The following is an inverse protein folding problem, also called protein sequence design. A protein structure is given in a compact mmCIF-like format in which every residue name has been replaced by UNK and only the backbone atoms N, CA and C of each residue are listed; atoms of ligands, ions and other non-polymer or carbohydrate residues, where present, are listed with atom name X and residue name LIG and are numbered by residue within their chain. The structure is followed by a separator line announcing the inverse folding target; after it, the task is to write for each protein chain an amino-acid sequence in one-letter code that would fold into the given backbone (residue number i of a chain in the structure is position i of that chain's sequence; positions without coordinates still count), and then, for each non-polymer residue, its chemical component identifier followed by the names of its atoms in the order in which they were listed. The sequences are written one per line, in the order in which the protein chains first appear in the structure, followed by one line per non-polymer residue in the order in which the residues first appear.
data_IF_755920497429
#
_entry.id   IF_755920497429
#
_cell.length_a   1.000
_cell.length_b   1.000
_cell.length_c   1.000
_cell.angle_alpha   90.00
_cell.angle_beta   90.00
_cell.angle_gamma   90.00
#
_symmetry.space_group_name_H-M   'P 1'
#
loop_
_entity.id
_entity.type
_entity.pdbx_description
1 polymer ?
#
# COMPACT_ATOMS: atom_id res chain seq x y z
N UNK A 1 22.65 8.19 6.50
CA UNK A 1 22.32 6.67 8.02
C UNK A 1 22.60 6.74 8.79
N UNK A 2 21.99 6.56 10.14
CA UNK A 2 22.47 7.04 11.98
C UNK A 2 22.48 5.77 12.16
N UNK A 3 23.04 5.67 13.34
CA UNK A 3 23.59 4.57 14.37
C UNK A 3 22.45 3.68 14.91
N UNK A 4 21.81 2.95 15.34
CA UNK A 4 20.54 2.33 15.79
C UNK A 4 20.86 2.45 17.63
N UNK A 5 20.44 2.99 18.52
CA UNK A 5 20.68 3.25 20.08
C UNK A 5 20.86 1.46 20.54
N UNK A 6 20.18 1.01 19.98
CA UNK A 6 19.38 -0.34 20.57
C UNK A 6 20.98 -1.76 20.00
N UNK A 7 21.41 -1.39 18.44
CA UNK A 7 22.11 -2.60 18.32
C UNK A 7 23.08 -2.22 17.53
N UNK A 8 23.71 -1.23 17.50
CA UNK A 8 24.80 -0.21 17.32
C UNK A 8 25.01 -0.62 15.62
N UNK A 9 23.83 -0.61 14.63
CA UNK A 9 23.51 -1.10 13.50
C UNK A 9 23.46 0.02 12.76
N UNK A 10 23.94 0.50 11.50
CA UNK A 10 23.45 1.95 10.78
C UNK A 10 23.11 1.57 9.43
N UNK A 11 21.52 2.49 10.67
CA UNK A 11 20.45 2.52 8.89
C UNK A 11 19.39 3.62 8.89
N UNK A 12 18.60 3.71 8.25
CA UNK A 12 17.28 4.50 8.07
C UNK A 12 16.84 4.37 9.69
N UNK A 13 16.80 5.18 10.45
CA UNK A 13 16.36 5.27 11.89
C UNK A 13 15.00 5.71 11.42
N UNK A 14 13.67 5.09 12.26
CA UNK A 14 12.47 5.53 12.81
C UNK A 14 12.14 5.75 14.21
N UNK A 15 11.11 5.61 15.03
CA UNK A 15 11.26 6.10 16.00
C UNK A 15 11.72 6.29 17.05
N UNK A 16 12.14 7.40 17.69
CA UNK A 16 13.11 7.78 18.85
C UNK A 16 14.58 6.95 18.48
N UNK A 17 15.41 6.90 17.16
CA UNK A 17 15.93 6.45 16.55
C UNK A 17 16.51 4.72 16.51
N UNK A 18 15.30 3.98 16.55
CA UNK A 18 15.78 2.72 16.63
C UNK A 18 15.24 2.24 14.56
N UNK A 19 16.29 0.99 14.27
CA UNK A 19 16.35 0.82 13.21
C UNK A 19 14.72 -0.33 12.69
N UNK A 20 14.57 -0.88 13.77
CA UNK A 20 13.04 -1.69 13.57
C UNK A 20 12.36 -1.68 14.61
N UNK A 21 11.19 -2.45 14.49
CA UNK A 21 9.85 -2.15 15.47
C UNK A 21 10.47 -3.24 16.81
N UNK A 22 11.58 -4.33 16.36
CA UNK A 22 12.11 -5.30 16.99
C UNK A 22 13.42 -4.47 18.21
N UNK A 23 13.78 -3.69 17.68
CA UNK A 23 14.88 -2.85 18.53
C UNK A 23 13.97 -1.44 19.93
N UNK A 24 13.06 -0.84 19.09
CA UNK A 24 11.75 -0.23 19.86
C UNK A 24 11.13 -1.20 21.17
N UNK A 25 10.93 -2.36 20.61
CA UNK A 25 10.38 -3.24 21.61
C UNK A 25 11.40 -3.99 22.39
N UNK A 26 13.08 -4.05 22.06
CA UNK A 26 13.93 -4.21 23.33
C UNK A 26 14.67 -3.16 23.62
N UNK A 27 14.04 -2.47 23.49
CA UNK A 27 14.52 -0.75 24.50
C UNK A 27 13.64 -0.73 25.71
N UNK A 28 12.65 -1.16 25.56
CA UNK A 28 11.28 -1.35 26.71
C UNK A 28 10.54 -0.36 26.50
N UNK A 29 10.61 0.50 25.54
CA UNK A 29 10.03 2.03 25.36
C UNK A 29 8.54 1.57 24.88
N UNK A 30 8.38 0.56 23.88
CA UNK A 30 7.07 0.28 23.69
C UNK A 30 7.27 -1.38 24.31
N UNK A 31 5.76 -1.64 25.32
CA UNK A 31 5.52 -2.57 25.96
C UNK A 31 4.89 -3.44 24.69
N UNK A 32 5.61 -4.78 24.86
CA UNK A 32 4.65 -5.61 23.80
C UNK A 32 3.69 -5.85 24.40
N UNK A 33 2.69 -5.82 23.17
CA UNK A 33 1.07 -6.19 23.38
C UNK A 33 1.21 -7.53 23.55
N UNK A 34 0.43 -8.42 24.97
CA UNK A 34 0.25 -9.28 25.24
C UNK A 34 -0.01 -10.28 24.25
N UNK A 35 -0.79 -9.75 23.21
CA UNK A 35 -1.29 -10.17 21.85
C UNK A 35 -0.11 -10.42 20.93
N UNK A 36 1.09 -10.66 21.10
CA UNK A 36 1.85 -10.56 20.24
C UNK A 36 2.52 -11.84 20.16
N UNK A 37 1.67 -13.23 20.60
CA UNK A 37 1.93 -14.19 20.37
C UNK A 37 2.28 -14.85 19.15
N UNK A 38 2.57 -16.26 18.76
CA UNK A 38 3.06 -16.55 17.89
C UNK A 38 1.47 -16.73 16.91
N UNK A 39 0.64 -16.38 17.11
CA UNK A 39 -1.19 -16.41 16.60
C UNK A 39 -1.49 -15.18 15.73
N UNK A 40 -2.61 -15.72 14.86
CA UNK A 40 -3.46 -14.43 14.32
C UNK A 40 -4.00 -13.98 15.13
N UNK A 41 -3.91 -12.41 15.56
CA UNK A 41 -4.64 -11.31 16.17
C UNK A 41 -6.50 -11.60 16.42
N UNK A 42 -6.70 -10.94 16.93
CA UNK A 42 -8.17 -10.23 16.35
C UNK A 42 -8.08 -9.56 15.90
N UNK A 43 -9.33 -9.30 14.94
CA UNK A 43 -9.56 -8.34 13.95
C UNK A 43 -9.64 -7.06 13.89
N UNK A 44 -9.84 -6.53 14.84
CA UNK A 44 -10.36 -5.04 15.67
C UNK A 44 -9.01 -5.00 16.67
N UNK A 45 -8.16 -5.58 16.62
CA UNK A 45 -6.27 -4.94 16.99
C UNK A 45 -5.32 -4.22 16.37
N UNK A 46 -5.68 -2.91 17.42
CA UNK A 46 -5.02 -1.63 16.00
C UNK A 46 -3.82 -1.33 17.44
N UNK A 47 -2.25 -1.81 17.37
CA UNK A 47 -1.57 -1.33 18.13
C UNK A 47 -1.19 0.36 17.92
N UNK A 48 -0.68 0.78 18.62
CA UNK A 48 -0.18 2.31 18.50
C UNK A 48 1.03 2.18 17.93
N UNK A 49 0.80 2.82 16.77
CA UNK A 49 1.87 3.20 15.68
C UNK A 49 3.18 3.40 15.62
N UNK A 50 4.48 2.56 15.61
CA UNK A 50 5.83 2.92 15.63
C UNK A 50 6.18 3.33 14.05
N UNK A 51 6.54 4.41 14.12
CA UNK A 51 6.65 5.27 12.92
C UNK A 51 8.39 5.07 12.49
N UNK A 52 8.78 4.46 11.24
CA UNK A 52 9.71 4.21 10.41
C UNK A 52 9.95 5.09 9.75
N UNK A 53 11.35 5.63 9.96
CA UNK A 53 12.09 6.60 8.85
C UNK A 53 11.64 8.04 9.39
N UNK A 54 12.51 8.92 8.51
CA UNK A 54 12.21 10.69 9.04
C UNK A 54 11.30 11.22 7.50
N UNK A 55 10.74 12.05 7.59
CA UNK A 55 10.17 11.99 6.19
C UNK A 55 8.70 12.90 6.57
N UNK A 56 7.96 13.95 5.64
CA UNK A 56 6.75 14.76 5.79
C UNK A 56 5.35 13.73 6.27
N UNK A 57 5.30 12.45 6.10
CA UNK A 57 4.65 11.46 5.99
C UNK A 57 5.06 10.34 6.07
N UNK A 58 3.81 8.90 6.77
CA UNK A 58 4.60 7.34 6.82
C UNK A 58 3.15 7.35 5.97
N UNK A 59 3.65 5.85 5.11
CA UNK A 59 2.28 5.14 4.80
C UNK A 59 2.85 3.70 5.70
N UNK A 60 1.12 3.33 6.18
CA UNK A 60 0.89 1.59 6.14
C UNK A 60 0.68 0.67 5.16
N UNK A 61 0.76 -0.72 5.69
CA UNK A 61 0.10 -1.51 4.13
C UNK A 61 -0.88 -2.58 5.21
N UNK A 62 -1.52 -3.12 4.46
CA UNK A 62 -2.42 -4.03 4.92
C UNK A 62 -2.14 -5.23 3.71
N UNK A 63 -1.69 -6.13 3.82
CA UNK A 63 -1.57 -7.24 2.61
C UNK A 63 -2.86 -8.38 2.98
N UNK A 64 -3.92 -8.71 2.72
CA UNK A 64 -4.94 -9.85 2.59
C UNK A 64 -4.15 -11.17 1.76
N UNK A 65 -3.93 -11.94 2.97
CA UNK A 65 -3.55 -13.24 2.32
C UNK A 65 -4.62 -14.45 2.29
N UNK A 66 -4.05 -15.53 1.32
CA UNK A 66 -5.23 -17.04 1.76
C UNK A 66 -3.76 -18.24 2.61
N UNK A 67 -4.47 -18.93 2.95
CA UNK A 67 -3.63 -19.89 4.09
C UNK A 67 -3.36 -19.59 5.28
N UNK A 68 -3.59 -19.89 6.01
CA UNK A 68 -3.42 -19.84 7.74
C UNK A 68 -2.26 -20.38 8.40
N UNK A 69 -1.55 -20.07 9.23
CA UNK A 69 -1.20 -21.27 10.14
C UNK A 69 0.41 -20.45 10.95
N UNK A 70 0.33 -21.05 12.09
CA UNK A 70 1.69 -20.23 13.40
C UNK A 70 2.72 -20.48 12.42
N UNK A 71 3.28 -21.03 11.43
CA UNK A 71 4.81 -21.41 11.06
C UNK A 71 4.76 -20.20 9.97
N UNK A 72 3.36 -19.97 9.52
CA UNK A 72 3.70 -18.48 8.81
C UNK A 72 3.58 -17.47 9.02
N UNK A 73 2.79 -17.46 10.55
CA UNK A 73 2.67 -15.86 10.99
C UNK A 73 4.11 -15.63 12.11
N UNK A 74 4.91 -16.39 12.06
CA UNK A 74 5.86 -16.69 12.89
C UNK A 74 7.15 -16.28 11.82
N UNK A 75 6.93 -16.40 10.54
CA UNK A 75 7.69 -16.48 9.30
C UNK A 75 7.87 -14.82 9.06
N UNK A 76 6.40 -14.33 9.44
CA UNK A 76 5.96 -12.46 9.13
C UNK A 76 6.84 -11.91 9.86
N UNK A 77 6.76 -12.59 11.62
CA UNK A 77 7.38 -11.64 12.52
C UNK A 77 8.35 -11.61 12.36
N UNK A 78 8.93 -12.99 12.34
CA UNK A 78 10.58 -13.29 12.84
C UNK A 78 11.68 -11.58 11.40
N UNK A 79 10.94 -12.60 10.17
CA UNK A 79 11.56 -11.77 9.04
C UNK A 79 11.52 -10.68 9.05
N UNK A 80 10.66 -9.46 9.36
CA UNK A 80 9.94 -8.52 9.41
C UNK A 80 10.82 -7.74 10.57
N UNK A 81 10.98 -8.33 11.59
CA UNK A 81 11.85 -7.79 12.74
C UNK A 81 10.31 -7.11 13.52
N UNK A 82 9.45 -7.49 13.21
CA UNK A 82 7.64 -7.43 13.80
C UNK A 82 7.77 -6.11 13.16
N UNK A 83 7.84 -5.17 12.05
CA UNK A 83 7.38 -4.64 11.47
C UNK A 83 6.38 -4.68 10.74
N UNK A 84 5.80 -6.41 10.65
CA UNK A 84 4.24 -6.60 10.11
C UNK A 84 3.97 -7.32 11.83
N UNK A 85 2.54 -6.85 11.44
CA UNK A 85 2.01 -8.07 12.63
C UNK A 85 0.43 -8.76 11.77
N UNK A 86 0.00 -9.68 12.58
CA UNK A 86 -1.37 -10.49 11.79
C UNK A 86 -2.26 -10.58 12.04
N UNK A 87 -3.38 -10.49 11.80
CA UNK A 87 -4.85 -10.51 12.21
C UNK A 87 -5.79 -10.71 10.97
N UNK A 88 -6.36 -11.68 11.67
CA UNK A 88 -8.04 -12.34 11.20
C UNK A 88 -8.38 -11.02 10.42
N UNK A 89 -9.56 -11.47 9.39
CA UNK A 89 -10.09 -10.62 8.78
C UNK A 89 -11.45 -11.74 8.16
N UNK A 90 -12.56 -10.42 8.55
CA UNK A 90 -13.97 -11.37 8.67
C UNK A 90 -14.27 -11.46 7.31
N UNK A 91 -13.03 -10.66 6.54
CA UNK A 91 -13.43 -10.94 4.78
C UNK A 91 -13.32 -12.21 4.05
N UNK A 92 -11.94 -12.89 4.81
CA UNK A 92 -11.17 -14.35 4.30
C UNK A 92 -11.43 -15.38 4.94
N UNK A 93 -12.07 -16.02 4.08
CA UNK A 93 -12.49 -18.23 4.16
C UNK A 93 -11.49 -18.78 5.16
N UNK A 94 -10.13 -18.61 4.60
CA UNK A 94 -8.57 -19.26 5.19
C UNK A 94 -7.24 -18.14 5.11
N UNK A 95 -6.98 -17.38 6.08
CA UNK A 95 -5.85 -16.57 5.91
C UNK A 95 -5.89 -15.65 6.79
N UNK A 96 -5.09 -14.36 6.70
CA UNK A 96 -4.59 -13.44 7.48
C UNK A 96 -4.19 -12.34 6.85
N UNK A 97 -4.69 -10.79 7.75
CA UNK A 97 -4.23 -9.67 7.06
C UNK A 97 -2.57 -9.69 7.95
N UNK A 98 -2.10 -9.29 6.89
CA UNK A 98 -0.19 -8.97 7.00
C UNK A 98 0.32 -7.51 7.37
N UNK A 99 -0.28 -6.57 8.35
CA UNK A 99 -0.61 -5.25 8.71
C UNK A 99 0.83 -5.06 9.05
N UNK A 100 1.37 -3.61 8.57
CA UNK A 100 2.82 -3.10 9.22
C UNK A 100 2.24 -1.95 9.74
N UNK A 101 3.45 -1.69 10.46
CA UNK A 101 4.03 -0.32 11.11
C UNK A 101 3.86 0.55 10.31
N UNK A 102 3.66 2.09 10.39
CA UNK A 102 3.55 2.87 9.13
C UNK A 102 5.18 3.22 8.67
N UNK A 103 5.78 3.49 7.77
CA UNK A 103 7.00 3.64 6.82
C UNK A 103 6.99 5.12 5.98
N UNK A 104 7.90 5.33 6.16
CA UNK A 104 8.51 6.23 4.66
C UNK A 104 8.56 5.90 3.39
N UNK A 105 8.86 6.79 2.62
CA UNK A 105 8.99 5.43 1.18
C UNK A 105 10.07 5.26 0.74
N UNK A 106 11.30 6.13 1.46
CA UNK A 106 12.63 6.07 1.71
C UNK A 106 12.86 4.54 2.71
N UNK A 107 12.23 4.17 4.28
CA UNK A 107 12.68 3.58 4.85
C UNK A 107 11.82 2.07 4.00
N UNK A 108 10.56 2.01 3.13
CA UNK A 108 9.91 0.55 2.94
C UNK A 108 11.48 0.26 1.31
N UNK A 109 12.02 1.70 0.84
CA UNK A 109 12.47 1.17 -0.03
C UNK A 109 13.61 0.02 0.34
N UNK A 110 14.15 0.78 1.67
CA UNK A 110 15.45 -0.22 2.38
C UNK A 110 15.08 -1.05 2.55
N UNK A 111 13.58 -1.92 2.84
CA UNK A 111 13.65 -2.89 3.09
C UNK A 111 13.25 -3.71 2.21
N UNK A 112 13.81 -4.18 1.03
CA UNK A 112 13.56 -4.79 0.03
C UNK A 112 14.75 -5.98 0.07
N UNK A 113 15.19 -5.79 0.78
CA UNK A 113 15.70 -7.75 0.94
C UNK A 113 14.81 -8.25 1.98
N UNK A 114 14.49 -7.64 2.99
CA UNK A 114 13.77 -8.43 4.44
C UNK A 114 12.05 -8.48 3.49
N UNK A 115 11.40 -7.76 2.45
CA UNK A 115 10.59 -8.11 1.80
C UNK A 115 10.38 -9.28 1.04
N UNK A 116 11.86 -9.18 0.06
CA UNK A 116 12.01 -10.38 -0.91
C UNK A 116 12.11 -11.89 -0.26
N UNK A 117 12.82 -11.96 1.18
CA UNK A 117 12.61 -13.09 1.66
C UNK A 117 11.57 -13.36 2.17
N UNK A 118 10.81 -12.58 2.88
CA UNK A 118 9.67 -12.57 3.35
C UNK A 118 8.75 -13.28 2.38
N UNK A 119 8.30 -12.73 1.15
CA UNK A 119 7.49 -13.36 0.04
C UNK A 119 8.16 -14.34 -0.15
N UNK A 120 9.58 -15.05 -0.30
CA UNK A 120 9.61 -15.77 -0.77
C UNK A 120 9.32 -17.04 0.27
N UNK A 121 9.14 -16.45 1.36
CA UNK A 121 9.47 -17.55 2.50
C UNK A 121 8.07 -17.91 2.66
N UNK A 122 7.26 -17.15 2.55
CA UNK A 122 5.21 -17.48 2.31
C UNK A 122 4.94 -18.17 1.04
N UNK A 123 5.29 -17.64 0.21
CA UNK A 123 5.17 -18.21 -1.18
C UNK A 123 5.52 -19.54 -1.13
N UNK A 124 6.90 -20.24 -0.45
CA UNK A 124 7.06 -21.66 -0.16
C UNK A 124 6.50 -22.26 0.81
N UNK A 125 5.56 -21.46 1.40
CA UNK A 125 5.13 -22.37 2.40
C UNK A 125 3.19 -22.32 2.41
N UNK A 126 2.77 -22.15 0.76
CA UNK A 126 1.88 -22.08 0.11
C UNK A 126 1.15 -20.91 0.47
N UNK A 127 1.49 -19.51 1.29
CA UNK A 127 0.70 -18.27 1.03
C UNK A 127 0.41 -17.74 0.09
N UNK A 128 -0.64 -17.30 -0.62
CA UNK A 128 -1.39 -16.60 -1.76
C UNK A 128 -2.32 -15.46 -1.69
N UNK A 129 -2.08 -14.33 -2.36
CA UNK A 129 -2.68 -13.36 -2.18
C UNK A 129 -3.71 -12.71 -3.36
N UNK A 130 -2.96 -13.42 -4.65
CA UNK A 130 -2.69 -12.31 -6.44
C UNK A 130 -4.15 -13.52 -6.80
N UNK A 131 -3.68 -14.75 -6.72
CA UNK A 131 -5.07 -15.82 -7.13
C UNK A 131 -6.07 -15.93 -6.31
N UNK A 132 -6.65 -15.20 -6.01
CA UNK A 132 -7.94 -15.21 -4.57
C UNK A 132 -8.83 -14.08 -5.17
N UNK A 133 -10.56 -14.19 -5.00
CA UNK A 133 -11.40 -14.11 -5.30
C UNK A 133 -11.43 -12.39 -4.29
N UNK A 134 -10.54 -12.39 -2.83
CA UNK A 134 -10.93 -11.81 -1.79
C UNK A 134 -9.97 -11.16 -1.42
N UNK A 135 -8.75 -11.23 -1.79
CA UNK A 135 -7.44 -10.78 -1.38
C UNK A 135 -7.08 -9.12 -1.98
N UNK A 136 -7.04 -8.22 -1.04
CA UNK A 136 -6.49 -6.98 -1.91
C UNK A 136 -4.99 -6.58 -0.67
N UNK A 137 -4.20 -5.38 -1.56
CA UNK A 137 -3.27 -4.79 -0.77
C UNK A 137 -4.12 -3.37 -0.31
N UNK A 138 -4.24 -2.64 0.75
CA UNK A 138 -4.85 -1.34 1.71
C UNK A 138 -3.50 -0.78 1.72
N UNK A 139 -3.19 0.81 1.35
CA UNK A 139 -2.07 1.51 1.93
C UNK A 139 -2.80 2.24 2.52
N UNK A 140 -2.04 2.59 3.47
CA UNK A 140 -2.66 3.63 4.62
C UNK A 140 -1.89 4.93 4.57
N UNK A 141 -2.08 6.21 4.69
CA UNK A 141 -1.71 7.05 4.56
C UNK A 141 -1.91 7.91 6.11
N UNK A 142 -0.99 9.09 6.68
CA UNK A 142 -1.36 9.76 7.46
C UNK A 142 -2.17 10.92 6.92
N UNK A 143 -3.33 11.10 7.98
CA UNK A 143 -3.78 12.66 7.89
C UNK A 143 -2.74 13.69 7.04
N UNK A 144 -1.65 13.74 7.99
CA UNK A 144 -0.83 15.01 8.06
C UNK A 144 -0.87 15.33 6.08
N UNK A 145 -0.30 14.18 5.14
CA UNK A 145 -0.07 14.04 4.17
C UNK A 145 -0.99 14.65 2.99
N UNK A 146 -2.14 14.99 3.43
CA UNK A 146 -3.03 15.70 2.47
C UNK A 146 -3.60 17.00 2.72
N UNK A 147 -3.20 17.78 3.91
CA UNK A 147 -3.15 18.95 4.30
C UNK A 147 -4.79 19.30 4.29
N UNK A 148 -5.71 18.87 4.18
CA UNK A 148 -6.85 19.26 3.55
C UNK A 148 -8.03 18.60 2.69
N UNK A 149 -9.39 19.02 2.99
CA UNK A 149 -10.13 18.16 1.79
C UNK A 149 -10.30 18.59 0.64
N UNK A 150 -9.78 19.98 0.38
CA UNK A 150 -9.47 20.10 -1.33
C UNK A 150 -8.48 19.04 -2.18
N UNK A 151 -7.15 18.83 -1.35
CA UNK A 151 -6.12 17.81 -1.78
C UNK A 151 -6.46 16.42 -1.75
N UNK A 152 -7.83 15.78 -1.21
CA UNK A 152 -7.88 14.92 -1.01
C UNK A 152 -8.62 15.10 -2.58
N UNK A 153 -9.62 15.96 -2.80
CA UNK A 153 -11.04 16.24 -3.90
C UNK A 153 -9.95 15.85 -5.22
N UNK A 154 -8.75 16.58 -5.09
CA UNK A 154 -7.46 16.41 -6.30
C UNK A 154 -7.25 14.92 -6.55
N UNK A 155 -7.17 14.05 -5.58
CA UNK A 155 -6.71 12.78 -5.39
C UNK A 155 -7.72 11.87 -5.87
N UNK A 156 -8.91 12.38 -5.52
CA UNK A 156 -9.88 11.45 -6.63
C UNK A 156 -10.32 11.85 -7.69
N UNK A 157 -10.19 12.99 -7.94
CA UNK A 157 -10.41 13.48 -9.26
C UNK A 157 -9.53 13.09 -10.43
N UNK A 158 -7.86 12.55 -9.91
CA UNK A 158 -6.96 12.17 -10.63
C UNK A 158 -7.42 10.67 -10.47
N UNK A 159 -7.68 9.90 -9.51
CA UNK A 159 -7.99 9.05 -9.33
C UNK A 159 -9.37 8.40 -10.03
N UNK A 160 -9.51 8.84 -11.82
CA UNK A 160 -10.88 8.18 -12.09
C UNK A 160 -10.84 6.72 -12.35
N UNK A 161 -11.88 6.17 -13.02
CA UNK A 161 -12.10 4.58 -12.92
C UNK A 161 -10.91 4.23 -14.42
N UNK A 162 -10.85 4.84 -15.22
CA UNK A 162 -9.93 4.00 -16.06
C UNK A 162 -8.65 3.79 -15.73
N UNK A 163 -7.97 5.41 -15.11
CA UNK A 163 -6.31 5.49 -14.58
C UNK A 163 -6.50 4.19 -13.26
N UNK A 164 -7.75 4.29 -12.02
CA UNK A 164 -7.43 3.18 -11.40
C UNK A 164 -7.08 1.83 -11.69
N UNK A 165 -7.77 1.25 -12.98
CA UNK A 165 -8.38 0.20 -13.98
C UNK A 165 -6.95 -0.19 -14.41
N UNK A 166 -6.24 0.71 -15.07
CA UNK A 166 -5.08 0.66 -15.73
C UNK A 166 -4.10 0.80 -14.49
N UNK A 167 -3.98 1.47 -13.38
CA UNK A 167 -2.99 0.78 -12.23
C UNK A 167 -2.63 0.23 -11.13
N UNK A 168 -3.98 -0.23 -11.33
CA UNK A 168 -4.06 -1.59 -10.28
C UNK A 168 -4.32 -2.94 -10.56
N UNK A 169 -4.12 -3.40 -11.76
CA UNK A 169 -4.60 -4.79 -12.01
C UNK A 169 -6.09 -5.54 -11.62
N UNK A 170 -6.63 -4.58 -11.12
CA UNK A 170 -8.18 -4.94 -11.14
C UNK A 170 -8.99 -5.50 -12.55
N UNK A 171 -9.46 -6.26 -12.71
CA UNK A 171 -10.26 -6.48 -13.78
C UNK A 171 -11.51 -5.32 -13.40
N UNK A 172 -12.35 -4.57 -14.58
CA UNK A 172 -13.54 -4.21 -14.62
C UNK A 172 -14.92 -4.52 -13.54
N UNK A 173 -15.14 -5.82 -14.05
CA UNK A 173 -16.28 -6.25 -13.10
C UNK A 173 -15.89 -6.37 -11.40
N UNK A 174 -14.32 -6.79 -10.94
CA UNK A 174 -14.18 -6.56 -9.45
C UNK A 174 -13.48 -5.08 -9.07
N UNK A 175 -14.39 -4.09 -9.83
CA UNK A 175 -13.79 -3.14 -9.30
C UNK A 175 -14.79 -2.18 -8.31
N UNK A 176 -16.68 -2.13 -8.61
CA UNK A 176 -17.60 -1.91 -7.86
C UNK A 176 -17.66 -2.60 -6.61
N UNK A 177 -16.98 -3.79 -6.49
CA UNK A 177 -17.26 -4.38 -5.45
C UNK A 177 -16.18 -3.99 -4.37
N UNK A 178 -15.04 -3.41 -4.57
CA UNK A 178 -13.67 -2.96 -3.80
C UNK A 178 -13.56 -1.12 -4.38
N UNK A 179 -13.45 -0.49 -5.17
CA UNK A 179 -13.28 0.66 -5.21
C UNK A 179 -14.34 1.28 -6.43
N UNK A 180 -15.31 1.93 -6.10
CA UNK A 180 -16.05 2.96 -7.58
C UNK A 180 -15.87 4.47 -6.98
N UNK A 181 -15.33 4.37 -8.22
CA UNK A 181 -14.75 5.75 -8.85
C UNK A 181 -16.20 6.51 -9.09
N UNK A 182 -15.83 7.68 -8.12
CA UNK A 182 -17.47 8.42 -8.52
C UNK A 182 -17.47 9.41 -9.77
N UNK A 183 -18.44 9.68 -9.46
CA UNK A 183 -18.22 11.57 -10.92
C UNK A 183 -17.76 12.21 -10.02
N UNK A 184 -17.75 13.91 -11.09
CA UNK A 184 -16.91 14.75 -10.49
C UNK A 184 -17.22 15.79 -9.60
N UNK A 185 -19.25 15.59 -9.93
CA UNK A 185 -20.19 15.93 -8.45
C UNK A 185 -19.87 15.02 -7.78
N UNK A 186 -19.78 13.58 -7.66
CA UNK A 186 -19.75 13.46 -6.32
C UNK A 186 -18.56 13.04 -5.48
N UNK A 187 -17.43 13.23 -6.46
CA UNK A 187 -16.00 13.28 -6.23
C UNK A 187 -15.79 14.89 -4.97
N UNK A 188 -16.34 15.92 -5.56
CA UNK A 188 -16.70 17.08 -5.04
C UNK A 188 -17.49 16.95 -3.51
N UNK A 189 -18.64 15.73 -3.65
CA UNK A 189 -19.09 15.96 -2.73
C UNK A 189 -19.12 15.03 -1.51
N UNK A 190 -18.55 14.01 -1.96
CA UNK A 190 -17.45 13.15 -0.73
C UNK A 190 -16.23 13.82 -0.15
N UNK A 191 -16.19 14.54 -1.26
CA UNK A 191 -14.54 15.34 -0.60
C UNK A 191 -15.30 15.83 0.86
N UNK A 192 -16.35 17.37 0.78
CA UNK A 192 -17.05 17.43 1.55
C UNK A 192 -17.89 16.92 2.64
N UNK A 193 -18.75 15.82 2.39
CA UNK A 193 -19.00 14.60 3.58
C UNK A 193 -18.98 13.09 3.17
N UNK A 194 -17.24 13.19 3.89
CA UNK A 194 -16.63 12.02 3.76
C UNK A 194 -17.58 10.68 4.10
N UNK A 195 -17.95 10.83 5.81
CA UNK A 195 -19.09 10.12 6.41
C UNK A 195 -20.37 9.26 5.31
N UNK A 196 -20.64 10.28 4.28
CA UNK A 196 -21.55 9.51 3.39
C UNK A 196 -21.64 8.88 2.65
N UNK A 197 -20.12 8.79 2.27
CA UNK A 197 -20.01 7.94 0.92
C UNK A 197 -18.91 6.67 1.30
N UNK A 198 -18.78 6.12 2.69
CA UNK A 198 -18.06 5.36 3.58
C UNK A 198 -17.53 3.90 2.66
N UNK A 199 -18.44 3.49 1.77
CA UNK A 199 -18.26 2.39 1.07
C UNK A 199 -17.89 2.21 -0.22
N UNK A 200 -16.97 1.37 -0.43
CA UNK A 200 -16.43 1.52 -1.95
C UNK A 200 -15.66 2.55 -2.27
N UNK A 201 -15.13 3.45 -1.57
CA UNK A 201 -14.19 4.25 -2.38
C UNK A 201 -13.00 4.47 -2.77
N UNK A 202 -12.90 4.86 -4.15
CA UNK A 202 -11.11 4.44 -4.04
C UNK A 202 -10.20 4.95 -3.18
N UNK A 203 -10.73 5.74 -2.44
CA UNK A 203 -10.08 6.09 -1.05
C UNK A 203 -10.63 6.38 -0.19
N UNK A 204 -10.49 5.96 0.87
CA UNK A 204 -11.41 5.77 2.16
C UNK A 204 -11.03 7.11 3.16
N UNK A 205 -11.74 7.87 3.75
CA UNK A 205 -11.30 8.36 4.70
C UNK A 205 -11.73 8.20 5.94
N UNK A 206 -10.65 7.71 7.43
CA UNK A 206 -10.76 7.13 8.36
C UNK A 206 -10.30 8.17 9.36
N UNK A 207 -10.31 8.13 10.54
CA UNK A 207 -10.26 8.43 11.80
C UNK A 207 -8.64 9.46 11.79
N UNK A 208 -7.89 8.56 11.62
CA UNK A 208 -6.33 9.35 11.51
C UNK A 208 -5.57 9.13 10.13
N UNK A 209 -6.03 8.10 9.57
CA UNK A 209 -5.74 8.08 7.98
C UNK A 209 -6.50 8.08 7.04
N UNK A 210 -6.08 8.10 5.27
CA UNK A 210 -6.42 7.69 4.21
C UNK A 210 -5.99 6.24 3.75
N UNK A 211 -6.99 5.51 3.35
CA UNK A 211 -7.07 4.26 2.72
C UNK A 211 -7.42 3.89 1.17
N UNK A 212 -5.76 3.79 0.76
CA UNK A 212 -6.40 3.24 -1.01
C UNK A 212 -6.65 1.66 -0.44
N UNK A 213 -7.43 1.51 -1.41
CA UNK A 213 -7.89 -0.32 -1.18
C UNK A 213 -8.56 -0.37 -2.38
N UNK A 214 -7.73 0.11 -3.63
CA UNK A 214 -7.56 -0.21 -4.93
C UNK A 214 -6.87 -1.38 -5.39
N UNK A 215 -6.05 -1.68 -4.80
CA UNK A 215 -5.14 -3.04 -5.20
C UNK A 215 -4.98 -4.36 -5.02
N UNK A 216 -4.82 -5.05 -6.13
CA UNK A 216 -5.07 -6.23 -5.90
C UNK A 216 -3.96 -7.36 -5.11
N UNK A 217 -4.28 -7.88 -4.62
CA UNK A 217 -3.48 -8.34 -3.92
C UNK A 217 -1.97 -9.15 -4.36
N UNK A 218 -1.06 -9.49 -3.86
CA UNK A 218 0.36 -9.97 -4.54
C UNK A 218 1.54 -9.88 -3.14
N UNK A 219 2.50 -11.04 -3.56
CA UNK A 219 3.38 -11.36 -2.72
C UNK A 219 4.66 -10.98 -4.14
N UNK A 220 5.00 -10.61 -5.00
CA UNK A 220 5.54 -10.21 -6.15
C UNK A 220 6.06 -8.47 -5.76
N UNK A 221 7.37 -8.78 -5.06
CA UNK A 221 7.56 -7.83 -4.12
C UNK A 221 7.76 -6.49 -5.75
N UNK A 222 7.89 -6.36 -6.46
CA UNK A 222 8.27 -5.63 -7.99
C UNK A 222 6.82 -4.82 -7.46
N UNK A 223 5.40 -5.36 -7.18
CA UNK A 223 4.37 -4.92 -7.43
C UNK A 223 3.93 -4.14 -6.00
N UNK A 224 4.69 -4.95 -4.70
CA UNK A 224 4.22 -4.14 -3.71
C UNK A 224 4.96 -2.50 -3.60
N UNK A 225 5.75 -2.74 -4.23
CA UNK A 225 6.88 -1.53 -4.37
C UNK A 225 6.15 -0.39 -5.06
N UNK A 226 5.63 -0.98 -6.10
CA UNK A 226 5.19 -0.31 -7.08
C UNK A 226 3.26 -0.08 -6.55
N UNK A 227 3.16 -0.73 -5.37
CA UNK A 227 1.95 0.57 -4.95
C UNK A 227 2.01 1.52 -4.00
N UNK A 228 3.12 1.30 -3.24
CA UNK A 228 3.60 2.19 -2.35
C UNK A 228 3.90 3.35 -3.16
N UNK A 229 4.88 3.76 -3.87
CA UNK A 229 5.29 4.40 -4.77
C UNK A 229 4.14 4.85 -5.76
N UNK A 230 3.03 4.37 -5.96
CA UNK A 230 2.18 4.88 -6.60
C UNK A 230 1.02 5.60 -5.48
N UNK A 231 0.36 5.31 -4.62
CA UNK A 231 0.51 6.05 -3.71
C UNK A 231 1.39 7.61 -3.19
N UNK A 232 2.27 7.14 -3.12
CA UNK A 232 3.20 8.63 -2.01
C UNK A 232 3.28 9.58 -3.57
N UNK A 233 3.63 9.21 -5.43
CA UNK A 233 3.45 9.74 -6.49
C UNK A 233 2.05 10.15 -6.64
N UNK A 234 0.82 9.96 -6.29
CA UNK A 234 -0.42 10.63 -6.47
C UNK A 234 -0.57 11.55 -5.60
N UNK A 235 0.02 11.55 -4.53
CA UNK A 235 0.46 12.36 -2.93
C UNK A 235 0.81 13.68 -3.70
N UNK A 236 2.24 13.25 -3.72
CA UNK A 236 3.00 14.49 -4.23
C UNK A 236 3.09 15.26 -5.63
N UNK A 237 2.29 14.47 -6.62
CA UNK A 237 1.91 15.11 -7.98
C UNK A 237 0.80 16.30 -7.59
N UNK A 238 -0.50 15.63 -6.85
CA UNK A 238 -1.53 16.05 -6.63
C UNK A 238 -1.43 17.30 -5.31
N UNK A 239 -0.33 17.43 -4.86
CA UNK A 239 -0.02 18.39 -3.53
C UNK A 239 0.58 19.73 -4.51
N UNK A 240 0.82 19.72 -5.36
CA UNK A 240 1.32 20.78 -6.57
C UNK A 240 0.38 21.21 -8.07
N UNK A 241 -0.05 20.08 -7.93
CA UNK A 241 -1.13 20.27 -9.58
C UNK A 241 -2.44 21.60 -9.11
N UNK A 242 -2.65 21.84 -10.26
CA UNK A 242 -3.97 22.52 -10.09
C UNK A 242 -5.09 21.43 -10.02
N UNK A 243 -6.49 21.71 -10.02
CA UNK A 243 -7.62 20.51 -10.28
C UNK A 243 -7.18 20.28 -11.59
N UNK A 244 -7.48 20.71 -12.68
CA UNK A 244 -7.21 20.65 -14.25
C UNK A 244 -5.95 19.77 -14.44
N UNK A 245 -4.94 19.83 -14.11
CA UNK A 245 -4.20 19.31 -14.32
C UNK A 245 -3.94 17.81 -13.77
N UNK A 246 -4.98 17.59 -12.75
CA UNK A 246 -4.76 16.34 -12.39
C UNK A 246 -5.77 15.62 -13.26
N UNK A 247 -4.52 14.89 -14.45
CA UNK A 247 -5.09 13.91 -15.06
C UNK A 247 -3.92 12.98 -15.14
N UNK A 248 -4.46 11.94 -15.58
CA UNK A 248 -3.27 10.63 -15.68
C UNK A 248 -2.08 11.16 -16.95
N UNK A 249 -1.88 12.04 -17.99
CA UNK A 249 -1.31 12.49 -18.78
C UNK A 249 0.04 13.18 -17.88
N UNK A 250 -0.85 14.19 -17.28
CA UNK A 250 0.14 14.97 -16.51
C UNK A 250 1.26 14.58 -15.23
N UNK A 251 0.49 12.99 -14.80
CA UNK A 251 0.88 12.25 -13.75
C UNK A 251 1.98 11.67 -14.49
N UNK A 252 1.75 10.72 -15.82
CA UNK A 252 2.58 10.25 -16.24
C UNK A 252 4.05 11.09 -16.87
N UNK A 253 4.06 12.09 -16.86
CA UNK A 253 4.93 13.51 -17.11
C UNK A 253 5.87 13.80 -15.64
N UNK A 254 5.07 13.75 -15.10
CA UNK A 254 5.34 14.10 -13.30
C UNK A 254 6.41 13.15 -12.76
N UNK A 255 6.45 11.49 -13.46
CA UNK A 255 6.61 10.53 -12.64
C UNK A 255 7.78 9.92 -13.48
N UNK A 256 8.37 10.39 -15.01
CA UNK A 256 8.97 9.66 -15.64
C UNK A 256 10.20 10.07 -15.44
N UNK A 257 10.95 11.65 -14.85
CA UNK A 257 12.53 11.33 -14.80
C UNK A 257 12.47 11.14 -13.09
N UNK A 258 11.75 10.75 -12.32
CA UNK A 258 11.94 10.34 -10.79
C UNK A 258 12.35 9.09 -10.84
N UNK A 259 13.36 9.06 -10.14
CA UNK A 259 14.25 7.98 -9.96
C UNK A 259 14.03 6.45 -8.56
N UNK A 260 12.80 7.38 -7.48
CA UNK A 260 12.28 6.73 -6.62
C UNK A 260 10.95 6.07 -6.88
N UNK A 261 10.37 6.71 -8.02
CA UNK A 261 9.07 5.80 -8.64
C UNK A 261 10.14 5.09 -9.85
N UNK A 262 10.74 4.08 -9.42
CA UNK A 262 10.91 2.75 -10.66
C UNK A 262 10.12 2.22 -10.96
N UNK A 263 9.63 1.44 -9.78
CA UNK A 263 8.41 0.51 -9.95
C UNK A 263 7.10 0.53 -10.67
N UNK A 264 7.03 2.09 -10.49
CA UNK A 264 5.74 2.51 -11.48
C UNK A 264 6.07 2.57 -12.87
N UNK A 265 7.22 3.33 -12.70
CA UNK A 265 7.39 3.52 -13.85
C UNK A 265 7.60 2.13 -15.03
N UNK A 266 8.45 1.20 -14.49
CA UNK A 266 8.59 -0.11 -15.17
C UNK A 266 7.38 -0.50 -15.26
N UNK A 267 6.27 -0.63 -14.35
CA UNK A 267 5.38 -1.11 -14.65
C UNK A 267 4.12 -0.32 -15.77
N UNK A 268 4.49 1.00 -16.04
CA UNK A 268 3.77 1.86 -17.21
C UNK A 268 4.54 1.24 -17.98
N UNK A 269 6.02 1.26 -18.23
CA UNK A 269 6.13 0.89 -19.82
C UNK A 269 6.14 -0.86 -19.86
N UNK A 270 5.86 -1.61 -18.92
CA UNK A 270 5.27 -3.17 -19.26
C UNK A 270 4.20 -2.96 -19.82
N UNK A 271 3.46 -1.88 -19.45
CA UNK A 271 1.76 -1.76 -19.83
C UNK A 271 1.55 -1.04 -21.25
N UNK A 272 2.48 -0.39 -21.71
CA UNK A 272 2.27 0.32 -23.17
C UNK A 272 2.84 -0.76 -24.01
N UNK A 273 4.05 -1.73 -23.86
CA UNK A 273 4.96 -2.84 -24.71
C UNK A 273 3.82 -3.89 -24.84
N UNK A 274 2.88 -4.39 -24.10
CA UNK A 274 1.85 -5.31 -23.88
C UNK A 274 0.80 -4.37 -24.98
N UNK A 275 0.38 -3.73 -24.39
CA UNK A 275 -0.62 -2.58 -25.46
C UNK A 275 -0.30 -2.94 -27.15
N UNK A 276 0.83 -2.59 -27.33
CA UNK A 276 1.53 -2.63 -28.45
C UNK A 276 1.20 -3.92 -29.19
N UNK A 277 1.74 -5.25 -28.00
CA UNK A 277 2.02 -6.38 -28.88
C UNK A 277 0.56 -7.29 -29.40
N UNK A 278 -0.67 -6.35 -28.10
CA UNK A 278 -2.03 -6.89 -28.63
C UNK A 278 -2.41 -6.41 -29.62
N UNK A 279 -2.61 -5.10 -30.11
CA UNK A 279 -2.77 -4.37 -31.40
C UNK A 279 -2.08 -5.27 -32.44
N UNK A 280 -0.82 -4.98 -32.27
CA UNK A 280 0.12 -5.84 -33.46
C UNK A 280 -0.67 -7.87 -33.60
N UNK A 281 -1.44 -8.25 -32.72
CA UNK A 281 -2.19 -9.38 -32.56
C UNK A 281 -3.18 -9.43 -32.86
N UNK A 282 -4.15 -8.56 -33.62
CA UNK A 282 -5.14 -8.22 -33.70
C UNK A 282 -5.27 -8.59 -35.44
N UNK A 283 -5.77 -9.74 -35.82
CA UNK A 283 -6.11 -10.38 -37.39
C UNK A 283 -6.43 -8.49 -37.62
N UNK A 284 -6.01 -8.02 -38.70
CA UNK A 284 -6.97 -7.30 -40.02
C UNK A 284 -7.71 -7.62 -40.07
N UNK A 285 -8.89 -7.06 -39.52
CA UNK A 285 -10.71 -7.25 -39.87
C UNK A 285 -10.75 -6.43 -40.84
N UNK A 286 -10.22 -6.10 -42.38
CA UNK A 286 -9.96 -5.98 -43.51
C UNK A 286 -10.46 -6.78 -44.51
N UNK A 287 -11.81 -6.46 -44.69
CA UNK A 287 -12.00 -7.20 -46.02
C UNK A 287 -13.79 -6.37 -46.39
#
# INVERSE_FOLDING_TARGET
MKTCDQCGESYEIGHENYCSVACVIRSGKVREYEDYEESIQDYSLKPSPIFMGEDDYHMGMELETEHSGYHEVRIVKDLSKRLFYCKGDGSLDDGFEMVSHPGTLSFWHSQKRMLTSLSKRLIKAGVRSYDTSTCGIHIHVSKDALGGNFHYYKILTLLNREFVLHMTKRRNGNLNQWATPLSDSDNKAASESPRMYRRYMTVNRGENTFEFRIFRGTLHVPSIYKNLEFVHSVIEFTRNASIEECTPENYYLFINDKTQYNHVRDYCQQQEERAIERRAAEPSLVS
#
